data_IF_783215634506
#
_entry.id   IF_783215634506
#
_cell.length_a   1.000
_cell.length_b   1.000
_cell.length_c   1.000
_cell.angle_alpha   90.00
_cell.angle_beta   90.00
_cell.angle_gamma   90.00
#
_symmetry.space_group_name_H-M   'P 1'
#
loop_
_entity.id
_entity.type
_entity.pdbx_description
1 polymer ?
#
# COMPACT_ATOMS: atom_id res chain seq x y z
N UNK A 1 -3.76 2.60 16.25
CA UNK A 1 -3.86 1.26 15.64
C UNK A 1 -2.47 0.38 15.29
N UNK A 2 -2.76 -0.92 16.02
CA UNK A 2 -1.31 -1.24 16.18
C UNK A 2 -2.14 -2.81 15.84
N UNK A 3 -0.43 -3.87 15.53
CA UNK A 3 -0.65 -4.96 14.94
C UNK A 3 -1.58 -5.62 15.85
N UNK A 4 -2.37 -6.60 15.25
CA UNK A 4 -3.82 -7.62 15.99
C UNK A 4 -4.81 -6.81 16.48
N UNK A 5 -5.10 -5.39 16.39
CA UNK A 5 -6.38 -4.78 16.01
C UNK A 5 -7.09 -4.80 15.42
N UNK A 6 -8.81 -4.84 15.42
CA UNK A 6 -9.93 -5.46 14.02
C UNK A 6 -10.23 -3.74 13.53
N UNK A 7 -9.98 -3.69 12.36
CA UNK A 7 -10.33 -2.97 11.54
C UNK A 7 -11.71 -2.79 10.61
N UNK A 8 -12.59 -2.10 10.81
CA UNK A 8 -13.91 -2.33 9.57
C UNK A 8 -13.55 -1.61 8.54
N UNK A 9 -13.31 -2.17 7.43
CA UNK A 9 -13.34 -1.37 6.25
C UNK A 9 -14.95 -1.97 5.54
N UNK A 10 -15.79 -0.93 5.07
CA UNK A 10 -17.06 -1.56 3.98
C UNK A 10 -17.87 -2.69 4.91
N UNK A 11 -18.20 -2.71 6.55
CA UNK A 11 -18.67 -3.90 7.01
C UNK A 11 -17.89 -4.95 6.90
N UNK A 12 -16.96 -4.97 6.49
CA UNK A 12 -15.81 -6.12 6.48
C UNK A 12 -14.56 -6.03 7.89
N UNK A 13 -14.65 -6.90 8.71
CA UNK A 13 -13.54 -6.67 9.41
C UNK A 13 -11.90 -7.56 8.62
N UNK A 14 -11.21 -6.53 9.07
CA UNK A 14 -9.68 -7.18 9.30
C UNK A 14 -8.62 -6.72 10.05
N UNK A 15 -7.94 -7.60 9.93
CA UNK A 15 -6.99 -7.46 11.42
C UNK A 15 -5.61 -6.65 10.83
N UNK A 16 -5.02 -5.96 11.37
CA UNK A 16 -3.91 -5.18 11.00
C UNK A 16 -2.66 -6.01 10.85
N UNK A 17 -1.83 -6.38 10.34
CA UNK A 17 -0.89 -6.87 10.15
C UNK A 17 0.24 -6.01 10.21
N UNK A 18 0.64 -4.93 10.81
CA UNK A 18 2.15 -4.42 10.81
C UNK A 18 1.28 -2.56 10.64
N UNK A 19 2.15 -1.43 11.41
CA UNK A 19 1.73 -0.14 11.07
C UNK A 19 3.12 0.18 10.37
N UNK A 20 3.16 0.88 9.58
CA UNK A 20 4.76 1.42 8.82
C UNK A 20 4.46 2.90 9.34
N UNK A 21 6.07 2.84 10.06
CA UNK A 21 6.53 4.49 10.60
C UNK A 21 6.28 5.26 9.14
N UNK A 22 5.91 6.49 9.98
CA UNK A 22 5.52 7.43 9.06
C UNK A 22 7.05 8.37 8.54
N UNK A 23 7.17 8.03 7.06
CA UNK A 23 8.15 9.13 6.10
C UNK A 23 7.94 10.26 5.30
N UNK A 24 7.14 10.89 5.82
CA UNK A 24 6.70 12.23 5.25
C UNK A 24 5.94 12.52 3.55
N UNK A 25 5.82 11.14 3.44
CA UNK A 25 5.01 11.56 1.72
C UNK A 25 3.68 10.72 1.92
N UNK A 26 3.04 10.66 0.37
CA UNK A 26 1.89 10.68 0.22
C UNK A 26 1.57 8.94 0.83
N UNK A 27 2.52 8.07 1.26
CA UNK A 27 1.92 6.49 1.18
C UNK A 27 1.79 6.93 2.85
N UNK A 28 2.25 7.94 3.96
CA UNK A 28 1.55 8.01 5.03
C UNK A 28 0.17 7.75 5.30
N UNK A 29 -0.74 8.52 4.13
CA UNK A 29 -2.24 8.10 4.37
C UNK A 29 -2.64 7.10 3.63
N UNK A 30 -1.83 6.09 3.27
CA UNK A 30 -2.33 4.51 2.53
C UNK A 30 -2.56 3.70 3.22
N UNK A 31 -3.50 2.89 2.99
CA UNK A 31 -3.78 1.67 3.46
C UNK A 31 -3.14 0.08 2.58
N UNK A 32 -2.49 -0.60 2.94
CA UNK A 32 -1.81 -1.46 2.35
C UNK A 32 -2.78 -2.91 2.10
N UNK A 33 -3.27 -3.79 1.57
CA UNK A 33 -4.26 -4.86 1.81
C UNK A 33 -4.23 -5.71 0.42
N UNK A 34 -4.08 -6.99 0.72
CA UNK A 34 -4.42 -7.65 -0.75
C UNK A 34 -5.85 -7.47 -1.55
N UNK A 35 -5.25 -7.57 -2.72
CA UNK A 35 -5.57 -6.81 -4.05
C UNK A 35 -6.92 -7.41 -4.56
N UNK A 36 -7.00 -9.14 -4.12
CA UNK A 36 -8.72 -9.56 -3.92
C UNK A 36 -9.22 -9.34 -2.90
N UNK A 37 -8.89 -9.39 -1.98
CA UNK A 37 -9.73 -7.98 -0.61
C UNK A 37 -10.18 -7.17 -1.11
N UNK A 38 -9.28 -5.95 -1.54
CA UNK A 38 -9.91 -4.92 -1.47
C UNK A 38 -10.61 -4.59 -3.03
N UNK A 39 -11.11 -5.41 -3.85
CA UNK A 39 -11.99 -5.49 -4.50
C UNK A 39 -12.95 -6.15 -4.35
N UNK A 40 -12.94 -6.86 -3.37
CA UNK A 40 -14.65 -7.46 -3.01
C UNK A 40 -15.22 -6.30 -1.91
N UNK A 41 -14.09 -5.95 -1.17
CA UNK A 41 -14.79 -4.59 -0.23
C UNK A 41 -15.30 -3.58 -0.79
N UNK A 42 -14.90 -3.28 -2.36
CA UNK A 42 -15.06 -1.96 -3.19
C UNK A 42 -16.04 -2.24 -4.06
N UNK A 43 -16.36 -4.12 -4.35
CA UNK A 43 -17.63 -4.50 -5.31
C UNK A 43 -17.12 -4.25 -6.43
N UNK A 44 -15.95 -4.47 -6.59
CA UNK A 44 -15.06 -3.98 -7.93
C UNK A 44 -14.04 -5.46 -8.52
N UNK A 45 -14.85 -6.43 -8.55
CA UNK A 45 -14.38 -7.60 -9.12
C UNK A 45 -13.90 -7.73 -10.07
N UNK A 46 -12.08 -7.73 -10.42
CA UNK A 46 -11.55 -8.18 -11.33
C UNK A 46 -11.59 -6.82 -12.10
N UNK A 47 -11.54 -5.70 -11.22
CA UNK A 47 -11.11 -4.33 -11.87
C UNK A 47 -9.96 -3.75 -10.44
N UNK A 48 -9.35 -2.53 -11.81
CA UNK A 48 -8.09 -1.69 -10.98
C UNK A 48 -7.88 -0.15 -11.31
N UNK A 49 -8.17 0.22 -10.59
CA UNK A 49 -8.06 1.89 -10.13
C UNK A 49 -7.36 2.58 -11.36
N UNK A 50 -5.90 1.93 -11.19
CA UNK A 50 -4.54 2.49 -11.27
C UNK A 50 -3.74 1.32 -11.29
N UNK A 51 -3.21 1.11 -12.51
CA UNK A 51 -1.41 0.40 -12.35
C UNK A 51 -0.34 1.31 -12.73
N UNK A 52 0.39 1.29 -11.51
CA UNK A 52 1.23 2.28 -11.77
C UNK A 52 2.62 1.31 -11.88
N UNK A 53 3.76 1.69 -13.03
CA UNK A 53 4.63 0.94 -14.15
C UNK A 53 5.59 1.99 -13.77
N UNK A 54 6.65 1.17 -12.59
CA UNK A 54 7.92 2.08 -12.74
C UNK A 54 8.93 1.50 -13.44
N UNK A 55 9.88 2.21 -14.34
CA UNK A 55 11.05 1.78 -14.81
C UNK A 55 12.13 2.15 -14.05
N UNK A 56 13.19 1.05 -14.24
CA UNK A 56 14.11 1.02 -13.86
C UNK A 56 14.92 2.27 -14.73
N UNK A 57 15.20 3.26 -14.09
CA UNK A 57 15.85 4.35 -14.88
C UNK A 57 17.46 3.96 -14.53
N UNK A 58 17.68 3.37 -15.44
CA UNK A 58 19.43 2.85 -15.62
C UNK A 58 20.52 4.36 -15.83
N UNK A 59 20.45 5.43 -15.74
CA UNK A 59 21.07 6.76 -16.18
C UNK A 59 20.61 7.31 -14.34
N UNK A 60 20.09 6.84 -13.64
CA UNK A 60 19.39 7.65 -12.28
C UNK A 60 20.79 6.73 -11.42
N UNK A 61 21.75 7.22 -11.16
CA UNK A 61 22.55 6.43 -10.19
C UNK A 61 21.82 6.53 -8.89
N UNK A 62 21.02 6.19 -8.69
CA UNK A 62 20.34 6.06 -7.27
C UNK A 62 21.38 5.17 -6.53
N UNK A 63 21.70 4.53 -6.52
CA UNK A 63 22.67 3.47 -5.38
C UNK A 63 23.92 4.09 -5.31
N UNK A 64 24.66 5.58 -6.13
CA UNK A 64 25.53 6.35 -6.07
C UNK A 64 24.70 7.64 -4.99
N UNK A 65 23.66 7.62 -5.21
CA UNK A 65 23.58 8.67 -4.73
C UNK A 65 22.98 8.71 -2.90
N UNK A 66 22.86 7.62 -2.73
CA UNK A 66 22.57 7.03 -1.22
C UNK A 66 23.68 6.53 -0.64
N UNK A 67 24.63 6.35 -1.20
CA UNK A 67 25.82 5.76 0.13
C UNK A 67 26.56 7.31 1.00
N UNK A 68 26.04 8.85 0.48
CA UNK A 68 26.46 9.39 1.09
C UNK A 68 25.63 10.04 2.52
#
# INVERSE_FOLDING_TARGET
>A
LKPGDPVEINGRVFRVAGVLAENGSQDDDILFIDLTAAQQVMNKPGSVSLVEVAALCTECPVEEMVEQ
#
